data_IF_553040331434
#
_entry.id   IF_553040331434
#
_cell.length_a   1.000
_cell.length_b   1.000
_cell.length_c   1.000
_cell.angle_alpha   90.00
_cell.angle_beta   90.00
_cell.angle_gamma   90.00
#
_symmetry.space_group_name_H-M   'P 1'
#
loop_
_entity.id
_entity.type
_entity.pdbx_description
1 polymer ?
#
# COMPACT_ATOMS: atom_id res chain seq x y z
N UNK A 1 5.87 21.12 22.03
CA UNK A 1 5.85 21.86 21.26
C UNK A 1 4.93 21.45 20.23
N UNK A 2 3.91 22.60 20.39
CA UNK A 2 2.67 22.45 19.42
C UNK A 2 2.94 22.46 17.99
N UNK A 3 2.03 21.34 16.98
CA UNK A 3 2.71 21.75 15.31
C UNK A 3 2.12 23.04 14.67
N UNK A 4 2.45 23.99 14.43
CA UNK A 4 2.39 25.26 13.77
C UNK A 4 1.08 24.89 12.61
N UNK A 5 -0.13 25.61 12.61
CA UNK A 5 -1.55 25.28 12.00
C UNK A 5 -0.46 25.25 10.50
N UNK A 6 0.14 26.17 10.24
CA UNK A 6 0.69 26.87 8.85
C UNK A 6 1.49 25.57 8.55
N UNK A 7 1.85 24.45 9.45
CA UNK A 7 3.06 23.58 8.94
C UNK A 7 1.44 22.19 8.78
N UNK A 8 0.48 22.10 8.91
CA UNK A 8 -0.34 21.21 8.52
C UNK A 8 -1.12 21.59 7.55
N UNK A 9 -1.17 22.84 7.42
CA UNK A 9 -1.87 23.62 6.12
C UNK A 9 -0.81 23.00 4.96
N UNK A 10 0.57 23.24 5.27
CA UNK A 10 1.22 22.71 3.96
C UNK A 10 1.56 21.59 3.64
N UNK A 11 1.36 20.54 4.62
CA UNK A 11 1.27 19.25 4.33
C UNK A 11 -0.16 18.79 3.85
N UNK A 12 -1.11 19.28 3.98
CA UNK A 12 -2.41 19.14 3.76
C UNK A 12 -2.05 19.50 2.24
N UNK A 13 -1.74 20.73 1.44
CA UNK A 13 -1.31 20.69 0.07
C UNK A 13 -0.55 20.14 -0.48
N UNK A 14 0.50 19.64 -0.34
CA UNK A 14 1.69 18.69 -0.79
C UNK A 14 1.30 17.52 -0.89
N UNK A 15 0.48 16.73 -0.22
CA UNK A 15 -0.59 15.28 -0.04
C UNK A 15 -1.50 15.81 -1.17
N UNK A 16 -2.41 16.82 -1.05
CA UNK A 16 -3.28 17.14 -2.51
C UNK A 16 -2.29 16.99 -3.92
N UNK A 17 -1.60 18.11 -3.71
CA UNK A 17 -0.22 17.83 -5.31
C UNK A 17 0.51 16.40 -5.22
N UNK A 18 0.15 15.39 -4.62
CA UNK A 18 0.58 13.93 -4.65
C UNK A 18 -0.40 13.20 -4.80
N UNK A 19 -1.66 13.12 -4.39
CA UNK A 19 -2.71 13.00 -5.22
C UNK A 19 -3.41 12.88 -5.93
N UNK A 20 -3.10 14.40 -6.75
CA UNK A 20 -3.74 14.58 -7.85
C UNK A 20 -2.47 14.03 -9.08
N UNK A 21 -1.16 14.03 -8.79
CA UNK A 21 0.01 13.34 -9.77
C UNK A 21 -0.37 11.67 -9.65
N UNK A 22 -1.06 11.20 -8.81
CA UNK A 22 -1.25 9.93 -8.95
C UNK A 22 -2.41 10.06 -10.05
N UNK A 23 -3.67 10.84 -9.34
CA UNK A 23 -4.61 10.57 -10.65
C UNK A 23 -4.33 10.94 -12.36
N UNK A 24 -3.03 11.63 -12.60
CA UNK A 24 -2.21 11.87 -13.96
C UNK A 24 -2.16 10.17 -14.08
N UNK A 25 -1.53 9.41 -13.44
CA UNK A 25 -0.98 8.15 -13.58
C UNK A 25 -1.85 6.99 -13.69
N UNK A 26 -2.89 7.46 -12.94
CA UNK A 26 -4.17 6.76 -13.09
C UNK A 26 -5.65 6.89 -14.12
N UNK A 27 -5.15 8.37 -14.97
CA UNK A 27 -5.45 8.51 -15.92
C UNK A 27 -5.18 7.66 -17.35
N UNK A 28 -3.36 7.91 -17.20
CA UNK A 28 -2.88 7.53 -18.28
C UNK A 28 -3.25 5.91 -18.66
N UNK A 29 -3.27 5.37 -17.31
CA UNK A 29 -3.84 3.30 -17.34
C UNK A 29 -4.74 3.72 -18.11
N UNK A 30 -5.94 4.28 -17.80
CA UNK A 30 -7.46 4.14 -17.82
C UNK A 30 -6.94 4.39 -18.91
N UNK A 31 -6.21 5.45 -19.88
CA UNK A 31 -6.50 5.57 -21.17
C UNK A 31 -5.61 4.42 -22.11
N UNK A 32 -4.96 3.58 -21.50
CA UNK A 32 -3.76 2.68 -22.09
C UNK A 32 -5.21 1.74 -22.26
N UNK A 33 -5.47 1.30 -21.36
CA UNK A 33 -6.85 0.24 -21.21
C UNK A 33 -7.85 0.48 -22.35
N UNK A 34 -8.27 1.57 -22.41
CA UNK A 34 -9.29 2.01 -23.22
C UNK A 34 -8.91 2.36 -24.81
N UNK A 35 -8.01 2.46 -25.13
CA UNK A 35 -7.01 2.37 -26.18
C UNK A 35 -7.24 1.04 -26.90
N UNK A 36 -6.49 0.32 -25.65
CA UNK A 36 -6.37 -1.33 -26.22
C UNK A 36 -8.12 -2.38 -26.58
N UNK A 37 -8.96 -2.46 -25.77
CA UNK A 37 -10.47 -2.33 -25.59
C UNK A 37 -10.71 -2.20 -27.15
N UNK A 38 -10.45 -1.22 -27.73
CA UNK A 38 -10.87 -0.03 -28.66
C UNK A 38 -10.25 -1.45 -30.03
N UNK A 39 -9.23 -1.44 -29.75
CA UNK A 39 -8.53 -2.54 -30.98
C UNK A 39 -8.88 -4.00 -31.22
N UNK A 40 -9.50 -4.23 -29.85
CA UNK A 40 -10.03 -5.72 -30.11
C UNK A 40 -10.86 -5.96 -30.80
N UNK A 41 -11.87 -5.68 -31.36
CA UNK A 41 -12.70 -5.64 -32.51
C UNK A 41 -11.98 -5.16 -34.07
N UNK A 42 -10.65 -4.56 -33.97
CA UNK A 42 -10.05 -4.50 -35.10
C UNK A 42 -9.06 -5.40 -35.61
N UNK A 43 -8.48 -5.89 -34.35
CA UNK A 43 -7.81 -7.16 -33.96
C UNK A 43 -8.37 -8.76 -34.84
N UNK A 44 -9.78 -8.75 -34.61
CA UNK A 44 -10.71 -9.85 -34.78
C UNK A 44 -11.03 -9.85 -36.47
N UNK A 45 -11.05 -8.41 -37.02
CA UNK A 45 -11.68 -8.48 -38.34
C UNK A 45 -10.70 -8.58 -39.13
N UNK A 46 -9.74 -8.44 -39.53
CA UNK A 46 -8.72 -8.18 -40.31
C UNK A 46 -8.40 -9.40 -41.49
N UNK A 47 -8.81 -10.66 -40.38
CA UNK A 47 -8.47 -11.59 -41.24
C UNK A 47 -9.60 -12.85 -41.29
N UNK A 48 -10.92 -12.40 -40.75
CA UNK A 48 -11.87 -13.42 -41.34
C UNK A 48 -12.55 -12.90 -43.24
N UNK A 49 -11.63 -13.02 -43.65
CA UNK A 49 -11.87 -13.63 -44.83
C UNK A 49 -12.17 -14.91 -44.81
N UNK A 50 -13.33 -15.83 -44.66
CA UNK A 50 -13.67 -16.86 -44.50
C UNK A 50 -13.08 -17.93 -46.07
N UNK A 51 -11.79 -17.97 -46.25
CA UNK A 51 -11.06 -18.20 -47.30
C UNK A 51 -10.83 -19.69 -47.48
N UNK A 52 -11.08 -20.65 -46.35
CA UNK A 52 -10.49 -21.89 -46.26
C UNK A 52 -10.72 -22.53 -45.31
N UNK A 53 -11.96 -22.62 -44.27
CA UNK A 53 -12.50 -23.06 -43.22
C UNK A 53 -11.60 -23.32 -42.53
N UNK A 54 -10.11 -22.68 -42.26
CA UNK A 54 -9.12 -22.95 -41.29
C UNK A 54 -9.74 -21.62 -40.18
N UNK A 55 -9.61 -22.07 -38.58
CA UNK A 55 -10.36 -21.04 -37.78
C UNK A 55 -8.75 -20.11 -37.36
N UNK A 56 -8.74 -18.85 -37.13
CA UNK A 56 -8.04 -17.90 -37.36
C UNK A 56 -6.85 -18.60 -36.19
N UNK A 57 -5.56 -18.20 -36.35
CA UNK A 57 -4.54 -18.88 -35.76
C UNK A 57 -4.59 -18.49 -34.02
N UNK A 58 -5.20 -18.63 -33.04
CA UNK A 58 -5.18 -17.49 -31.68
C UNK A 58 -3.79 -17.21 -31.32
N UNK A 59 -2.45 -17.89 -31.68
CA UNK A 59 -1.18 -17.44 -31.01
C UNK A 59 -0.92 -15.99 -32.26
N UNK A 60 -1.48 -16.22 -32.99
CA UNK A 60 -0.95 -15.12 -34.00
C UNK A 60 -1.82 -13.52 -33.68
N UNK A 61 -3.22 -13.70 -33.10
CA UNK A 61 -3.77 -12.75 -32.28
C UNK A 61 -3.39 -12.11 -31.12
N UNK A 62 -2.69 -13.59 -30.22
CA UNK A 62 -2.01 -12.65 -29.23
C UNK A 62 -1.24 -12.12 -29.21
N UNK A 63 0.22 -12.60 -30.35
CA UNK A 63 1.14 -11.98 -30.26
C UNK A 63 0.97 -10.37 -31.08
N UNK A 64 -0.08 -10.25 -31.76
CA UNK A 64 -0.46 -8.67 -32.32
C UNK A 64 -1.07 -7.91 -31.11
N UNK A 65 -1.95 -8.67 -29.96
CA UNK A 65 -2.25 -7.53 -29.30
C UNK A 65 -1.20 -7.58 -28.12
N UNK A 66 -0.01 -8.41 -27.95
CA UNK A 66 1.35 -8.26 -27.07
C UNK A 66 1.88 -7.12 -27.42
N UNK A 67 2.02 -7.14 -28.70
CA UNK A 67 2.64 -5.95 -29.31
C UNK A 67 1.89 -4.72 -29.79
N UNK A 68 0.89 -4.65 -29.83
CA UNK A 68 -0.15 -3.51 -29.82
C UNK A 68 0.48 -2.84 -28.33
N UNK A 69 0.02 -3.53 -27.50
CA UNK A 69 0.03 -3.14 -25.57
C UNK A 69 1.33 -2.72 -25.67
N UNK A 70 2.34 -3.39 -26.02
CA UNK A 70 3.77 -2.45 -25.92
C UNK A 70 4.01 -1.26 -26.42
N UNK A 71 3.82 -1.39 -27.74
CA UNK A 71 3.74 -0.16 -28.41
C UNK A 71 3.36 1.26 -27.65
N UNK A 72 1.54 1.08 -27.29
CA UNK A 72 0.92 2.54 -26.81
C UNK A 72 1.68 2.31 -25.34
N UNK A 73 1.99 1.05 -24.65
CA UNK A 73 2.31 1.56 -23.32
C UNK A 73 4.60 1.94 -23.47
N UNK A 74 5.16 1.42 -24.70
CA UNK A 74 6.48 2.50 -24.73
C UNK A 74 5.79 3.92 -25.13
N UNK A 75 4.77 4.04 -26.23
CA UNK A 75 4.84 5.97 -26.12
C UNK A 75 4.55 6.36 -24.87
N UNK A 76 3.83 5.62 -24.19
CA UNK A 76 3.59 6.81 -22.31
C UNK A 76 4.66 6.47 -21.35
N UNK A 77 5.67 5.64 -21.74
CA UNK A 77 6.70 5.91 -21.15
C UNK A 77 7.03 6.62 -20.27
N UNK A 78 7.49 7.59 -21.36
CA UNK A 78 8.59 8.42 -20.66
C UNK A 78 7.16 9.55 -20.19
N UNK A 79 6.34 9.75 -20.20
CA UNK A 79 5.28 10.61 -19.57
C UNK A 79 4.78 9.49 -17.86
N UNK A 80 4.82 8.44 -18.00
CA UNK A 80 4.69 7.79 -16.46
C UNK A 80 5.62 7.51 -16.06
N UNK A 81 7.17 7.55 -16.12
CA UNK A 81 8.55 7.99 -15.52
C UNK A 81 8.44 9.06 -15.46
N UNK A 82 8.41 10.87 -16.03
CA UNK A 82 8.66 11.76 -15.12
C UNK A 82 7.05 11.77 -14.32
N UNK A 83 6.41 10.97 -14.41
CA UNK A 83 5.08 11.24 -13.31
C UNK A 83 5.49 10.36 -11.93
N UNK A 84 6.04 9.38 -12.40
CA UNK A 84 6.76 8.68 -10.91
C UNK A 84 7.77 8.94 -10.24
N UNK A 85 8.77 9.48 -11.21
CA UNK A 85 9.87 10.06 -10.19
C UNK A 85 9.24 11.38 -9.91
N UNK A 86 8.42 12.38 -10.10
CA UNK A 86 8.13 13.70 -9.46
C UNK A 86 7.01 12.57 -8.15
N UNK A 87 6.29 11.77 -8.41
CA UNK A 87 5.65 11.46 -6.91
C UNK A 87 6.69 10.94 -6.08
N UNK A 88 7.74 10.37 -6.09
CA UNK A 88 8.85 9.84 -5.32
C UNK A 88 9.32 10.90 -4.57
N UNK A 89 9.66 12.46 -5.32
CA UNK A 89 9.86 13.16 -4.76
C UNK A 89 8.94 13.74 -3.85
N UNK A 90 8.13 13.94 -4.34
CA UNK A 90 6.55 14.76 -3.57
C UNK A 90 6.61 13.60 -2.03
N UNK A 91 6.69 11.90 -2.11
CA UNK A 91 7.01 11.04 -1.26
C UNK A 91 7.79 11.46 0.03
N UNK A 92 8.54 12.15 -0.98
CA UNK A 92 10.41 11.99 0.51
C UNK A 92 10.22 13.57 0.59
N UNK A 93 9.76 14.43 0.25
CA UNK A 93 9.15 15.74 0.86
C UNK A 93 7.81 16.07 2.05
N UNK A 94 6.92 14.97 1.92
CA UNK A 94 5.88 14.90 3.22
C UNK A 94 6.57 14.00 3.62
N UNK A 95 7.24 12.87 3.60
CA UNK A 95 8.06 12.28 4.77
C UNK A 95 9.12 13.00 5.81
N UNK A 96 9.76 14.21 4.82
CA UNK A 96 10.82 15.03 6.04
C UNK A 96 9.82 15.97 6.65
N UNK A 97 8.20 16.56 6.24
CA UNK A 97 7.76 17.54 6.29
C UNK A 97 7.06 16.95 7.69
N UNK A 98 6.83 15.12 7.71
CA UNK A 98 5.85 14.37 8.49
C UNK A 98 6.80 14.60 9.63
N UNK A 99 8.40 13.80 9.57
CA UNK A 99 9.42 13.95 10.70
C UNK A 99 9.74 15.11 11.53
N UNK A 100 9.73 16.31 10.70
CA UNK A 100 9.50 17.73 11.32
C UNK A 100 8.62 18.16 11.87
N UNK A 101 7.38 17.73 12.13
CA UNK A 101 5.66 17.90 12.50
C UNK A 101 5.50 16.83 13.98
N UNK A 102 6.28 15.67 13.55
CA UNK A 102 6.24 14.23 15.21
C UNK A 102 6.53 15.51 15.47
N UNK A 103 5.73 15.62 17.17
CA UNK A 103 6.32 15.63 18.23
C UNK A 103 7.14 14.20 18.74
N UNK A 104 8.45 15.10 19.08
CA UNK A 104 8.93 13.78 19.68
C UNK A 104 8.46 12.83 20.86
N UNK A 105 8.04 12.00 20.38
CA UNK A 105 7.30 10.90 21.20
C UNK A 105 8.52 10.42 21.83
N UNK A 106 8.70 11.52 22.85
CA UNK A 106 9.41 10.90 24.85
C UNK A 106 9.67 9.18 24.23
N UNK A 107 10.68 8.66 24.20
CA UNK A 107 10.95 7.55 24.64
C UNK A 107 10.68 7.53 25.94
N UNK A 108 9.64 7.45 26.45
CA UNK A 108 9.31 7.39 28.00
C UNK A 108 9.98 5.33 28.13
N UNK A 109 10.90 5.36 28.33
CA UNK A 109 10.89 4.30 29.15
C UNK A 109 10.51 2.65 29.40
N UNK A 110 10.53 1.96 28.56
CA UNK A 110 10.76 0.51 29.01
C UNK A 110 12.01 0.41 29.75
N UNK A 111 12.08 0.94 30.89
CA UNK A 111 12.88 0.44 31.58
C UNK A 111 12.29 -0.73 32.48
N UNK A 112 12.82 -1.82 32.43
CA UNK A 112 12.19 -3.13 32.73
C UNK A 112 12.70 -3.11 34.04
N UNK A 113 13.57 -1.99 34.96
CA UNK A 113 14.19 -2.67 36.45
C UNK A 113 13.11 -1.50 37.70
N UNK A 114 11.99 -2.15 37.66
CA UNK A 114 11.01 -1.82 38.59
C UNK A 114 9.88 -2.63 39.41
N UNK A 115 10.08 -4.27 38.62
CA UNK A 115 9.55 -5.30 39.44
C UNK A 115 10.37 -5.86 40.82
N UNK A 116 10.45 -4.52 42.14
CA UNK A 116 11.52 -4.55 43.48
C UNK A 116 10.89 -4.02 44.42
N UNK A 117 9.02 -3.62 44.40
CA UNK A 117 9.04 -3.21 46.10
C UNK A 117 7.06 -3.55 45.85
N UNK A 118 7.01 -4.82 46.38
CA UNK A 118 6.05 -5.10 47.34
C UNK A 118 6.77 -5.71 48.58
N UNK A 119 6.66 -4.86 49.75
CA UNK A 119 7.33 -5.31 51.36
C UNK A 119 5.46 -6.42 51.64
N UNK A 120 6.27 -6.64 52.37
CA UNK A 120 5.20 -7.41 53.10
C UNK A 120 3.99 -6.66 54.32
N UNK A 121 2.84 -6.68 54.77
CA UNK A 121 2.33 -7.45 56.21
C UNK A 121 0.99 -6.89 55.98
N UNK A 122 0.35 -8.60 56.30
CA UNK A 122 -0.38 -8.85 57.42
C UNK A 122 -1.02 -10.46 57.71
N UNK A 123 -0.23 -11.12 58.41
CA UNK A 123 -0.48 -11.49 59.06
C UNK A 123 -2.11 -11.60 60.00
N UNK A 124 -2.77 -11.96 60.68
CA UNK A 124 -2.59 -13.39 61.16
C UNK A 124 -4.13 -14.46 61.20
N UNK A 125 -3.39 -15.75 61.63
CA UNK A 125 -4.78 -16.42 62.44
C UNK A 125 -5.53 -17.43 61.73
N UNK A 126 -5.27 -18.98 62.48
CA UNK A 126 -6.17 -19.86 61.85
C UNK A 126 -6.41 -20.65 60.74
N UNK A 127 -5.63 -22.06 60.70
CA UNK A 127 -6.12 -22.70 60.64
C UNK A 127 -5.47 -24.03 61.33
N UNK A 128 -6.05 -24.55 62.09
CA UNK A 128 -5.43 -25.49 62.63
C UNK A 128 -5.06 -27.31 61.38
N UNK A 129 -4.02 -28.08 62.54
CA UNK A 129 -3.93 -29.56 61.58
C UNK A 129 -4.82 -30.21 62.97
N UNK A 130 -5.25 -31.50 61.67
CA UNK A 130 -6.39 -32.29 62.23
C UNK A 130 -6.90 -33.00 61.59
N UNK A 131 -6.23 -34.29 61.42
CA UNK A 131 -7.24 -35.70 61.27
C UNK A 131 -7.58 -36.24 59.96
N UNK A 132 -6.98 -37.33 59.09
CA UNK A 132 -7.43 -38.56 58.69
C UNK A 132 -9.01 -39.02 58.95
N UNK A 133 -9.58 -39.37 57.76
CA UNK A 133 -10.31 -40.81 57.37
C UNK A 133 -10.13 -41.21 55.71
N UNK A 134 -9.52 -42.38 55.36
CA UNK A 134 -9.86 -43.27 55.24
C UNK A 134 -10.88 -43.54 54.12
N UNK A 135 -10.79 -44.14 52.56
CA UNK A 135 -11.16 -44.74 51.76
C UNK A 135 -11.15 -46.32 51.35
N UNK A 136 -11.71 -46.79 51.23
CA UNK A 136 -11.98 -48.70 51.03
C UNK A 136 -11.43 -48.87 49.44
N UNK A 137 -10.99 -49.94 49.60
CA UNK A 137 -11.23 -50.93 48.38
C UNK A 137 -12.79 -51.28 48.42
#
# INVERSE_FOLDING_TARGET
MKISPERLAQLSRMEEARRQTQRQLDMIDRQIIRRMTALIPQLGRKRSGYRRGKPPDPSAFLERYRWNLAAITAARQPEIDALSRKLARQDTAIEMLRARCAPESRHARDDPERAHRKDECRTPAECRPGKRHGAAA
#
